data_IF_040868074333
#
_entry.id   IF_040868074333
#
_cell.length_a   1.000
_cell.length_b   1.000
_cell.length_c   1.000
_cell.angle_alpha   90.00
_cell.angle_beta   90.00
_cell.angle_gamma   90.00
#
_symmetry.space_group_name_H-M   'P 1'
#
loop_
_entity.id
_entity.type
_entity.pdbx_description
1 polymer ?
#
# COMPACT_ATOMS: atom_id res chain seq x y z
N UNK A 1 6.32 10.89 38.04
CA UNK A 1 6.26 10.03 36.42
C UNK A 1 6.37 11.31 35.65
N UNK A 2 7.20 10.87 35.01
CA UNK A 2 7.67 11.39 34.09
C UNK A 2 8.03 10.30 32.97
N UNK A 3 6.74 10.51 32.15
CA UNK A 3 7.18 9.57 30.73
C UNK A 3 7.66 10.34 29.69
N UNK A 4 8.81 9.96 29.73
CA UNK A 4 10.22 10.16 28.98
C UNK A 4 9.53 9.42 27.61
N UNK A 5 8.85 10.11 26.84
CA UNK A 5 8.82 9.46 25.28
C UNK A 5 9.88 8.87 24.64
N UNK A 6 9.34 7.80 24.18
CA UNK A 6 10.71 6.53 24.05
C UNK A 6 10.67 7.79 22.40
N UNK A 7 11.48 8.38 21.71
CA UNK A 7 12.31 8.41 20.67
C UNK A 7 12.27 7.59 19.97
N UNK A 8 11.22 6.86 18.87
CA UNK A 8 11.85 5.93 17.92
C UNK A 8 13.06 6.11 17.47
N UNK A 9 14.05 5.89 17.15
CA UNK A 9 15.61 5.77 16.66
C UNK A 9 15.17 5.03 15.45
N UNK A 10 14.64 5.82 14.63
CA UNK A 10 14.61 4.93 13.06
C UNK A 10 15.67 4.46 13.03
N UNK A 11 15.79 3.10 12.83
CA UNK A 11 17.11 2.16 12.04
C UNK A 11 17.65 2.82 11.23
N UNK A 12 19.21 2.94 11.48
CA UNK A 12 20.14 3.48 10.70
C UNK A 12 19.51 3.32 8.90
N UNK A 13 19.22 1.72 8.73
CA UNK A 13 18.89 1.63 7.53
C UNK A 13 17.63 1.75 6.60
N UNK A 14 16.49 1.75 7.76
CA UNK A 14 15.19 2.20 7.40
C UNK A 14 15.19 3.60 6.75
N UNK A 15 16.20 4.70 7.61
CA UNK A 15 16.33 5.93 7.49
C UNK A 15 16.97 5.93 5.92
N UNK A 16 18.13 5.50 5.67
CA UNK A 16 18.70 5.48 4.44
C UNK A 16 17.74 4.81 2.78
N UNK A 17 16.70 3.80 3.35
CA UNK A 17 16.23 3.49 2.59
C UNK A 17 14.59 4.24 2.29
N UNK A 18 14.30 5.33 2.99
CA UNK A 18 13.08 5.87 2.84
C UNK A 18 13.98 7.09 1.97
N UNK A 19 15.21 7.37 2.40
CA UNK A 19 15.91 8.62 1.91
C UNK A 19 16.19 8.07 0.36
N UNK A 20 16.56 7.08 0.11
CA UNK A 20 16.87 6.42 -1.75
C UNK A 20 15.54 6.77 -2.31
N UNK A 21 14.12 6.47 -1.70
CA UNK A 21 12.69 6.33 -2.13
C UNK A 21 12.41 7.86 -2.50
N UNK A 22 12.41 8.65 -1.71
CA UNK A 22 12.54 10.35 -1.80
C UNK A 22 13.45 10.99 -2.51
N UNK A 23 14.60 10.72 -2.90
CA UNK A 23 15.85 11.11 -3.99
C UNK A 23 15.17 10.35 -5.19
N UNK A 24 14.72 9.55 -5.28
CA UNK A 24 14.46 8.57 -6.99
C UNK A 24 12.87 9.39 -7.19
N UNK A 25 11.83 9.48 -6.36
CA UNK A 25 10.69 10.52 -6.57
C UNK A 25 11.16 11.58 -7.08
N UNK A 26 11.96 12.79 -6.27
CA UNK A 26 12.43 13.97 -6.94
C UNK A 26 13.76 14.12 -8.14
N UNK A 27 13.77 12.94 -8.28
CA UNK A 27 14.49 12.90 -10.15
C UNK A 27 12.94 13.36 -10.99
N UNK A 28 13.48 14.97 -11.31
CA UNK A 28 12.52 15.13 -12.68
C UNK A 28 12.94 14.63 -14.04
N UNK A 29 14.36 14.21 -14.15
CA UNK A 29 14.89 13.84 -15.51
C UNK A 29 14.61 12.20 -15.73
N UNK A 30 13.36 11.20 -15.02
CA UNK A 30 13.37 9.94 -15.08
C UNK A 30 12.19 10.08 -15.74
N UNK A 31 12.17 9.10 -17.09
CA UNK A 31 11.17 8.67 -17.90
C UNK A 31 10.14 8.13 -17.15
N UNK A 32 9.16 8.26 -17.65
CA UNK A 32 7.75 6.96 -16.44
C UNK A 32 8.21 5.57 -17.33
N UNK A 33 8.92 5.16 -18.35
CA UNK A 33 9.59 3.61 -17.77
C UNK A 33 10.23 3.64 -16.52
N UNK A 34 11.70 4.42 -16.48
CA UNK A 34 12.40 4.43 -16.22
C UNK A 34 11.81 4.51 -14.64
N UNK A 35 10.71 5.32 -14.11
CA UNK A 35 10.11 5.13 -12.70
C UNK A 35 9.47 3.88 -12.64
N UNK A 36 8.79 3.29 -13.59
CA UNK A 36 8.33 1.60 -13.33
C UNK A 36 9.03 0.86 -13.03
N UNK A 37 9.91 0.70 -13.96
CA UNK A 37 11.22 -0.46 -13.45
C UNK A 37 11.98 -0.23 -12.29
N UNK A 38 12.08 1.03 -11.76
CA UNK A 38 12.61 1.37 -10.50
C UNK A 38 11.57 0.83 -9.71
N UNK A 39 10.52 1.26 -9.51
CA UNK A 39 9.42 0.68 -8.82
C UNK A 39 9.50 -1.25 -8.24
N UNK A 40 9.58 -1.46 -9.70
CA UNK A 40 9.35 -3.26 -9.80
C UNK A 40 10.40 -3.27 -8.55
N UNK A 41 11.88 -2.96 -9.10
CA UNK A 41 12.99 -3.88 -8.96
C UNK A 41 13.00 -3.31 -6.93
N UNK A 42 12.16 -2.11 -6.73
CA UNK A 42 12.24 -1.93 -5.32
C UNK A 42 11.07 -2.74 -4.10
N UNK A 43 9.89 -3.36 -5.30
CA UNK A 43 8.92 -4.07 -4.87
C UNK A 43 9.90 -5.23 -4.39
N UNK A 44 10.54 -6.44 -5.78
CA UNK A 44 11.37 -7.02 -5.92
C UNK A 44 12.62 -7.15 -4.30
N UNK A 45 13.04 -6.17 -4.16
CA UNK A 45 14.00 -5.71 -3.25
C UNK A 45 13.38 -5.66 -1.57
N UNK A 46 12.21 -5.53 -1.67
CA UNK A 46 11.37 -5.16 -0.21
C UNK A 46 10.95 -6.99 0.30
N UNK A 47 10.48 -7.74 -0.78
CA UNK A 47 9.97 -8.79 -0.70
C UNK A 47 11.05 -9.98 -0.14
N UNK A 48 12.45 -9.63 -0.80
CA UNK A 48 13.48 -10.37 -0.28
C UNK A 48 14.03 -9.81 1.21
N UNK A 49 13.44 -8.75 1.15
CA UNK A 49 13.90 -8.02 2.92
C UNK A 49 12.33 -8.42 3.68
N UNK A 50 11.82 -8.64 3.41
CA UNK A 50 10.59 -9.44 4.29
C UNK A 50 10.70 -10.97 4.28
N UNK A 51 11.70 -11.72 3.70
CA UNK A 51 11.72 -13.69 3.48
C UNK A 51 12.84 -13.20 4.73
N UNK A 52 13.99 -12.24 5.00
CA UNK A 52 15.12 -12.66 5.55
C UNK A 52 15.15 -11.84 6.96
N UNK A 53 14.10 -10.92 6.86
CA UNK A 53 14.47 -10.07 8.65
C UNK A 53 13.64 -10.15 9.13
N UNK A 54 12.32 -10.33 8.65
CA UNK A 54 11.02 -10.55 9.37
C UNK A 54 10.27 -9.35 9.33
N UNK A 55 11.15 -8.16 9.48
CA UNK A 55 10.50 -6.71 10.01
C UNK A 55 9.68 -6.12 8.80
N UNK A 56 8.11 -6.57 8.92
CA UNK A 56 6.99 -6.15 8.60
C UNK A 56 6.80 -5.11 8.32
N UNK A 57 7.34 -3.99 9.68
CA UNK A 57 7.02 -2.51 9.82
C UNK A 57 7.83 -1.76 8.46
N UNK A 58 9.28 -2.03 8.45
CA UNK A 58 9.90 -1.36 7.36
C UNK A 58 9.44 -1.80 6.00
N UNK A 59 9.16 -3.11 5.91
CA UNK A 59 8.60 -3.68 4.46
C UNK A 59 7.36 -2.37 3.97
N UNK A 60 6.29 -2.74 5.31
CA UNK A 60 4.90 -2.18 4.67
C UNK A 60 4.75 -0.65 4.64
N UNK A 61 5.69 0.23 5.79
CA UNK A 61 5.74 1.77 5.32
C UNK A 61 6.46 2.28 3.92
N UNK A 62 7.74 1.44 3.74
CA UNK A 62 8.52 1.62 2.11
C UNK A 62 7.14 1.18 1.31
N UNK A 63 6.32 0.18 1.04
CA UNK A 63 5.57 0.48 0.04
C UNK A 63 4.47 1.10 0.44
N UNK A 64 3.91 1.54 1.43
CA UNK A 64 2.99 2.46 1.60
C UNK A 64 3.51 4.01 1.23
N UNK A 65 5.27 4.15 1.37
CA UNK A 65 5.73 5.33 0.78
C UNK A 65 5.69 5.39 -0.37
N UNK A 66 5.86 4.29 -1.06
CA UNK A 66 6.24 4.37 -3.28
C UNK A 66 4.51 4.39 -3.53
N UNK A 67 3.84 3.78 -3.01
CA UNK A 67 2.44 3.69 -3.70
C UNK A 67 1.59 5.19 -3.23
N UNK A 68 2.12 6.40 -2.01
CA UNK A 68 1.31 7.49 -1.92
C UNK A 68 2.01 8.52 -2.98
N UNK A 69 3.64 8.30 -3.37
CA UNK A 69 4.41 9.31 -3.94
C UNK A 69 4.10 8.69 -5.19
N UNK A 70 4.18 7.45 -5.57
CA UNK A 70 4.08 7.36 -7.57
C UNK A 70 2.75 7.20 -8.12
N UNK A 71 1.97 6.56 -7.34
CA UNK A 71 0.40 5.63 -7.84
C UNK A 71 -0.47 7.59 -7.61
N UNK A 72 -1.09 7.83 -8.32
CA UNK A 72 -2.21 8.67 -8.02
C UNK A 72 -3.68 7.80 -7.56
N UNK A 73 -2.98 7.06 -6.48
CA UNK A 73 -4.23 6.23 -5.95
C UNK A 73 -4.89 6.98 -5.18
N UNK A 74 -6.14 7.67 -5.43
CA UNK A 74 -6.91 8.41 -4.72
C UNK A 74 -7.07 8.21 -3.25
N UNK A 75 -6.50 9.18 -2.23
CA UNK A 75 -7.20 8.44 -0.73
C UNK A 75 -8.48 7.95 -0.88
N UNK A 76 -8.50 6.37 -0.02
CA UNK A 76 -9.21 5.34 -0.55
C UNK A 76 -10.84 5.77 -0.25
N UNK A 77 -11.22 5.99 -1.71
CA UNK A 77 -12.28 6.57 -2.18
C UNK A 77 -14.07 5.35 -1.74
N UNK A 78 -12.94 4.10 -1.75
CA UNK A 78 -13.46 2.38 -1.66
C UNK A 78 -14.04 2.57 -0.11
N UNK A 79 -13.84 3.00 0.79
CA UNK A 79 -14.40 3.13 2.48
C UNK A 79 -16.11 3.52 2.37
N UNK A 80 -16.48 3.92 0.95
CA UNK A 80 -17.63 4.67 0.87
C UNK A 80 -18.45 4.15 -0.31
N UNK A 81 -17.41 3.11 -1.06
CA UNK A 81 -18.25 2.26 -2.60
C UNK A 81 -19.53 1.14 -2.26
N UNK A 82 -18.98 0.31 -0.85
CA UNK A 82 -19.97 -0.28 -0.23
C UNK A 82 -21.29 0.00 0.24
N UNK A 83 -22.39 -0.06 -0.03
CA UNK A 83 -23.30 -0.07 1.06
C UNK A 83 -23.15 -0.99 2.47
N UNK A 84 -23.46 -0.32 3.53
CA UNK A 84 -23.15 -1.46 4.67
C UNK A 84 -24.54 -2.85 4.43
N UNK A 85 -24.20 -4.08 4.27
CA UNK A 85 -24.81 -4.88 4.10
C UNK A 85 -26.12 -4.92 4.81
N UNK A 86 -26.24 -4.15 5.91
CA UNK A 86 -27.54 -4.39 7.23
C UNK A 86 -28.32 -3.22 6.50
N UNK A 87 -27.59 -2.33 5.68
CA UNK A 87 -28.46 -1.15 4.83
C UNK A 87 -29.69 -1.76 3.78
N UNK A 88 -28.72 -2.75 3.42
CA UNK A 88 -29.87 -3.64 2.06
C UNK A 88 -30.81 -4.02 2.65
N UNK A 89 -32.37 -3.82 1.44
CA UNK A 89 -33.04 -3.78 1.79
C UNK A 89 -33.43 -5.44 1.33
N UNK A 90 -33.97 -6.81 1.80
CA UNK A 90 -34.08 -7.93 1.87
C UNK A 90 -34.06 -8.39 -0.03
N UNK A 91 -34.64 -7.74 -0.72
CA UNK A 91 -34.80 -7.62 -2.18
C UNK A 91 -33.74 -7.79 -2.96
N UNK A 92 -32.84 -6.55 -2.27
CA UNK A 92 -31.45 -6.19 -2.75
C UNK A 92 -30.50 -7.70 -2.59
N UNK A 93 -30.76 -8.24 -1.13
CA UNK A 93 -29.56 -8.84 -1.02
C UNK A 93 -30.04 -10.20 -1.79
N UNK A 94 -31.54 -10.51 -1.83
CA UNK A 94 -31.30 -11.69 -2.77
C UNK A 94 -31.25 -11.30 -4.28
N UNK A 95 -30.82 -10.17 -4.94
CA UNK A 95 -30.64 -9.62 -6.02
C UNK A 95 -29.06 -10.01 -6.70
N UNK A 96 -28.21 -9.32 -5.13
CA UNK A 96 -26.96 -9.65 -4.97
C UNK A 96 -26.72 -11.08 -4.77
N UNK A 97 -27.42 -11.59 -4.13
CA UNK A 97 -27.16 -13.46 -3.68
C UNK A 97 -26.95 -14.27 -5.43
N UNK A 98 -28.03 -13.87 -6.47
CA UNK A 98 -28.35 -14.20 -7.65
C UNK A 98 -27.56 -13.90 -8.74
N UNK A 99 -26.61 -12.93 -8.46
CA UNK A 99 -25.62 -12.39 -9.36
C UNK A 99 -24.72 -13.09 -9.46
N UNK A 100 -24.00 -12.94 -7.88
CA UNK A 100 -22.86 -14.10 -7.40
C UNK A 100 -23.17 -15.63 -7.23
N UNK A 101 -24.07 -15.97 -7.48
CA UNK A 101 -24.36 -17.44 -7.94
C UNK A 101 -24.12 -17.24 -9.11
N UNK A 102 -24.75 -16.57 -10.40
CA UNK A 102 -24.01 -16.79 -11.77
C UNK A 102 -22.69 -16.19 -12.03
N UNK A 103 -22.10 -15.46 -11.03
CA UNK A 103 -20.28 -15.04 -11.45
C UNK A 103 -19.88 -16.70 -11.64
N UNK A 104 -20.54 -17.71 -10.34
CA UNK A 104 -19.73 -19.04 -10.23
C UNK A 104 -20.15 -19.75 -11.00
N UNK A 105 -20.91 -19.85 -11.75
CA UNK A 105 -21.71 -20.94 -12.44
C UNK A 105 -21.74 -20.49 -14.30
N UNK A 106 -20.77 -19.78 -14.35
CA UNK A 106 -20.11 -19.66 -15.85
C UNK A 106 -18.64 -19.75 -15.67
#
# INVERSE_FOLDING_TARGET
MNNIVEEDELDIEELEFYTKILNTYQKEDMSRQEKEMWKNRTYVKLMKILERTNNINVVRNSLILILTLFENIPPDLFNNRGINIELLSEGDKDKLFEQLKEEFSN
#
